data_IF_858992091181
#
_entry.id   IF_858992091181
#
_cell.length_a   1.000
_cell.length_b   1.000
_cell.length_c   1.000
_cell.angle_alpha   90.00
_cell.angle_beta   90.00
_cell.angle_gamma   90.00
#
_symmetry.space_group_name_H-M   'P 1'
#
loop_
_entity.id
_entity.type
_entity.pdbx_description
1 polymer ?
#
# COMPACT_ATOMS: atom_id res chain seq x y z
N UNK A 1 -10.20 5.00 -11.54
CA UNK A 1 -8.92 5.85 -10.92
C UNK A 1 -9.25 5.51 -9.69
N UNK A 2 -9.87 6.42 -8.61
CA UNK A 2 -10.19 6.58 -7.42
C UNK A 2 -10.25 5.22 -6.67
N UNK A 3 -10.87 4.08 -7.18
CA UNK A 3 -11.49 2.80 -6.70
C UNK A 3 -10.58 2.04 -6.56
N UNK A 4 -9.36 1.50 -7.75
CA UNK A 4 -8.19 1.39 -7.54
C UNK A 4 -7.07 1.86 -6.68
N UNK A 5 -7.02 2.95 -7.04
CA UNK A 5 -6.33 3.60 -5.50
C UNK A 5 -6.26 3.23 -3.91
N UNK A 6 -8.19 2.82 -3.98
CA UNK A 6 -8.58 2.81 -2.59
C UNK A 6 -7.98 0.94 -2.73
N UNK A 7 -8.54 -0.12 -3.03
CA UNK A 7 -8.14 -1.41 -3.26
C UNK A 7 -6.90 -1.48 -2.91
N UNK A 8 -5.82 -1.04 -3.60
CA UNK A 8 -4.52 -0.90 -3.20
C UNK A 8 -3.83 -0.45 -2.48
N UNK A 9 -4.36 0.31 -1.34
CA UNK A 9 -4.13 0.76 0.10
C UNK A 9 -4.51 -0.33 0.85
N UNK A 10 -5.58 -0.38 1.09
CA UNK A 10 -6.12 -1.73 1.40
C UNK A 10 -5.38 -2.40 1.51
N UNK A 11 -4.97 -3.17 0.40
CA UNK A 11 -3.84 -4.83 0.26
C UNK A 11 -2.28 -3.89 0.95
N UNK A 12 -2.00 -2.88 0.93
CA UNK A 12 -0.96 -2.47 1.20
C UNK A 12 -0.61 -2.45 2.87
N UNK A 13 -2.02 -2.47 3.81
CA UNK A 13 -2.44 -2.01 4.80
C UNK A 13 -2.78 -3.97 5.88
N UNK A 14 -2.82 -4.62 5.06
CA UNK A 14 -2.84 -6.23 4.97
C UNK A 14 -1.75 -6.52 5.61
N UNK A 15 -0.32 -5.99 5.21
CA UNK A 15 0.69 -6.01 5.59
C UNK A 15 1.34 -5.85 6.94
N UNK A 16 -0.14 -5.02 7.90
CA UNK A 16 0.18 -4.66 9.30
C UNK A 16 -0.98 -5.12 10.00
N UNK A 17 -1.87 -5.56 9.67
CA UNK A 17 -3.43 -6.02 10.05
C UNK A 17 -2.88 -7.66 10.66
N UNK A 18 -3.55 -8.13 11.73
CA UNK A 18 -3.40 -9.80 12.79
C UNK A 18 -1.82 -9.50 13.00
N UNK A 19 -1.23 -8.57 12.91
CA UNK A 19 0.64 -8.38 13.72
C UNK A 19 0.39 -8.40 15.03
N UNK A 20 0.90 -9.01 15.84
CA UNK A 20 0.79 -8.28 16.99
C UNK A 20 1.90 -7.83 18.08
N UNK A 21 2.70 -7.57 17.09
CA UNK A 21 3.53 -6.53 17.11
C UNK A 21 4.11 -6.31 15.62
N UNK A 22 4.13 -4.55 15.44
CA UNK A 22 4.60 -3.75 14.13
C UNK A 22 6.28 -3.95 14.32
N UNK A 23 6.69 -4.11 13.18
CA UNK A 23 8.19 -4.17 13.14
C UNK A 23 8.79 -3.76 12.14
N UNK A 24 10.07 -3.42 11.71
CA UNK A 24 10.43 -2.20 10.88
C UNK A 24 10.34 -2.94 9.40
N UNK A 25 10.68 -4.33 9.06
CA UNK A 25 10.39 -5.36 8.16
C UNK A 25 8.88 -4.95 7.60
N UNK A 26 8.22 -5.25 8.36
CA UNK A 26 6.54 -5.04 7.47
C UNK A 26 6.10 -3.92 7.67
N UNK A 27 6.71 -2.74 8.50
CA UNK A 27 6.85 -1.00 7.99
C UNK A 27 7.42 -1.53 6.25
N UNK A 28 8.62 -1.28 6.36
CA UNK A 28 9.34 -1.61 4.98
C UNK A 28 8.62 -2.37 4.28
N UNK A 29 7.96 -2.89 3.79
CA UNK A 29 7.07 -3.12 3.20
C UNK A 29 5.62 -2.88 2.95
N UNK A 30 5.16 -2.43 3.74
CA UNK A 30 3.83 -1.48 3.56
C UNK A 30 4.19 -0.37 2.97
N UNK A 31 5.36 0.68 3.74
CA UNK A 31 5.54 1.64 2.30
C UNK A 31 6.11 1.52 1.60
N UNK A 32 6.34 0.26 0.78
CA UNK A 32 7.00 0.25 -0.65
C UNK A 32 5.41 -0.04 -1.30
N UNK A 33 4.63 -1.11 -0.83
CA UNK A 33 3.72 -0.99 -1.83
C UNK A 33 2.86 0.09 -1.73
N UNK A 34 2.37 1.11 -0.81
CA UNK A 34 1.85 2.43 -0.86
C UNK A 34 2.35 3.29 -2.06
N UNK A 35 3.73 3.23 -1.75
CA UNK A 35 4.67 4.17 -2.91
C UNK A 35 4.58 3.48 -4.69
N UNK A 36 4.51 2.13 -4.65
CA UNK A 36 4.02 1.66 -5.96
C UNK A 36 2.16 2.18 -6.28
N UNK A 37 1.63 1.50 -5.24
CA UNK A 37 0.06 2.24 -5.31
C UNK A 37 0.06 4.27 -6.00
N UNK A 38 0.49 4.74 -5.36
CA UNK A 38 0.95 6.36 -5.90
C UNK A 38 1.22 6.36 -7.03
N UNK A 39 2.48 5.41 -7.65
CA UNK A 39 2.78 5.70 -8.48
C UNK A 39 1.77 5.21 -9.52
N UNK A 40 1.42 4.44 -9.69
CA UNK A 40 0.28 3.53 -10.78
C UNK A 40 -0.30 4.41 -10.96
N UNK A 41 -1.72 5.11 -9.81
CA UNK A 41 -2.53 5.82 -9.71
C UNK A 41 -1.89 7.20 -10.45
N UNK A 42 -0.94 7.15 -10.46
CA UNK A 42 -0.36 8.65 -11.34
C UNK A 42 -0.34 8.45 -12.72
N UNK A 43 0.34 7.54 -13.51
CA UNK A 43 0.13 6.87 -14.69
C UNK A 43 -0.53 6.77 -15.49
N UNK A 44 -1.80 6.60 -14.88
CA UNK A 44 -3.33 5.91 -15.47
C UNK A 44 -3.94 7.07 -15.68
N UNK A 45 -3.29 8.08 -15.30
CA UNK A 45 -4.14 9.67 -15.46
C UNK A 45 -3.64 10.38 -16.68
N UNK A 46 -2.60 9.86 -17.51
CA UNK A 46 -1.68 10.46 -18.70
C UNK A 46 -2.38 9.64 -19.86
#
# INVERSE_FOLDING_TARGET
MFGNLQERLESAFKNLKGEAKINDLNVANTVKDIRRALIDANINNA
#
